data_IF_283901142343
#
_entry.id   IF_283901142343
#
_cell.length_a   1.000
_cell.length_b   1.000
_cell.length_c   1.000
_cell.angle_alpha   90.00
_cell.angle_beta   90.00
_cell.angle_gamma   90.00
#
_symmetry.space_group_name_H-M   'P 1'
#
loop_
_entity.id
_entity.type
_entity.pdbx_description
1 polymer ?
#
# COMPACT_ATOMS: atom_id res chain seq x y z
N UNK A 1 10.81 -42.71 -38.17
CA UNK A 1 10.29 -41.49 -37.99
C UNK A 1 9.73 -41.21 -36.51
N UNK A 2 10.64 -40.75 -35.96
CA UNK A 2 10.18 -40.21 -34.22
C UNK A 2 11.66 -39.56 -33.98
N UNK A 3 11.94 -38.60 -34.33
CA UNK A 3 13.12 -37.07 -34.34
C UNK A 3 11.83 -36.01 -34.25
N UNK A 4 10.93 -35.53 -34.16
CA UNK A 4 10.32 -34.22 -35.03
C UNK A 4 9.96 -33.79 -33.78
N UNK A 5 9.50 -34.13 -32.40
CA UNK A 5 8.70 -33.87 -31.42
C UNK A 5 9.19 -32.89 -30.11
N UNK A 6 10.87 -33.08 -30.23
CA UNK A 6 11.77 -33.38 -28.66
C UNK A 6 12.24 -31.37 -28.79
N UNK A 7 12.40 -31.52 -29.94
CA UNK A 7 12.90 -29.53 -30.21
C UNK A 7 12.08 -28.46 -30.17
N UNK A 8 10.40 -29.05 -30.70
CA UNK A 8 9.45 -27.46 -30.07
C UNK A 8 9.33 -27.60 -28.39
N UNK A 9 9.01 -28.43 -27.39
CA UNK A 9 9.39 -28.09 -26.54
C UNK A 9 10.02 -27.96 -25.45
N UNK A 10 11.45 -27.95 -25.90
CA UNK A 10 12.40 -27.05 -25.07
C UNK A 10 12.65 -25.51 -25.85
N UNK A 11 12.21 -25.13 -26.97
CA UNK A 11 12.18 -23.85 -27.68
C UNK A 11 11.26 -23.19 -26.83
N UNK A 12 10.30 -23.66 -26.52
CA UNK A 12 9.22 -23.45 -25.71
C UNK A 12 9.30 -22.68 -24.41
N UNK A 13 9.94 -23.57 -23.91
CA UNK A 13 10.60 -23.35 -22.44
C UNK A 13 11.44 -22.54 -22.43
N UNK A 14 12.63 -22.23 -23.42
CA UNK A 14 13.89 -21.69 -23.50
C UNK A 14 12.85 -19.95 -23.53
N UNK A 15 11.89 -19.33 -24.27
CA UNK A 15 11.55 -18.68 -24.64
C UNK A 15 10.41 -18.21 -23.56
N UNK A 16 9.48 -18.84 -22.09
CA UNK A 16 9.27 -18.39 -21.18
C UNK A 16 10.24 -18.04 -20.34
N UNK A 17 11.79 -18.57 -19.97
CA UNK A 17 12.00 -18.27 -18.91
C UNK A 17 13.39 -17.35 -19.59
N UNK A 18 13.15 -16.64 -21.15
CA UNK A 18 13.82 -15.59 -21.59
C UNK A 18 13.04 -13.89 -21.09
N UNK A 19 11.42 -14.23 -21.22
CA UNK A 19 10.82 -13.64 -20.88
C UNK A 19 10.57 -12.96 -19.43
N UNK A 20 10.48 -13.85 -18.69
CA UNK A 20 10.84 -13.30 -16.77
C UNK A 20 12.21 -12.94 -16.35
N UNK A 21 13.33 -13.50 -17.14
CA UNK A 21 14.73 -12.82 -17.43
C UNK A 21 15.04 -11.69 -17.42
N UNK A 22 14.04 -11.07 -18.60
CA UNK A 22 14.24 -9.59 -19.21
C UNK A 22 13.10 -8.89 -18.60
N UNK A 23 12.05 -9.38 -17.98
CA UNK A 23 11.36 -7.95 -17.12
C UNK A 23 11.96 -8.37 -15.52
N UNK A 24 12.80 -9.09 -15.35
CA UNK A 24 13.03 -8.79 -14.11
C UNK A 24 14.71 -8.03 -14.15
N UNK A 25 15.60 -8.03 -15.58
CA UNK A 25 16.66 -7.07 -15.69
C UNK A 25 16.13 -5.69 -16.24
N UNK A 26 15.32 -5.50 -16.34
CA UNK A 26 14.33 -3.91 -16.72
C UNK A 26 14.09 -3.16 -15.45
N UNK A 27 14.02 -3.97 -14.41
CA UNK A 27 13.78 -3.20 -12.70
C UNK A 27 15.09 -3.26 -12.04
N UNK A 28 16.10 -3.43 -12.47
CA UNK A 28 17.35 -2.71 -12.06
C UNK A 28 18.05 -1.54 -12.65
N UNK A 29 17.86 -0.73 -12.62
CA UNK A 29 18.38 0.96 -12.62
C UNK A 29 19.47 1.29 -11.13
N UNK A 30 20.15 1.11 -11.39
CA UNK A 30 21.11 1.51 -9.57
C UNK A 30 20.57 2.80 -9.09
N UNK A 31 20.42 2.36 -7.47
CA UNK A 31 19.69 3.49 -7.16
C UNK A 31 20.65 4.22 -7.05
N UNK A 32 20.30 5.76 -6.64
CA UNK A 32 21.14 6.71 -6.19
C UNK A 32 21.14 6.57 -5.19
N UNK A 33 22.11 6.63 -4.47
CA UNK A 33 22.72 6.32 -2.95
C UNK A 33 22.20 7.70 -2.40
N UNK A 34 21.23 7.45 -1.75
CA UNK A 34 20.93 8.53 -0.70
C UNK A 34 21.12 7.43 0.77
N UNK A 35 22.16 8.23 1.88
CA UNK A 35 22.85 7.45 2.76
C UNK A 35 21.93 6.94 4.10
N UNK A 36 20.82 6.84 3.52
CA UNK A 36 20.05 7.12 4.97
C UNK A 36 18.49 6.64 4.33
N UNK A 37 17.68 5.59 5.41
CA UNK A 37 16.83 5.03 5.62
C UNK A 37 15.22 6.08 5.00
N UNK A 38 14.67 5.57 4.29
CA UNK A 38 13.65 6.82 3.39
C UNK A 38 11.87 6.85 4.65
N UNK A 39 12.45 5.83 5.53
CA UNK A 39 11.69 6.21 6.56
C UNK A 39 11.59 7.23 7.81
N UNK A 40 13.22 7.87 7.61
CA UNK A 40 13.98 9.15 8.03
C UNK A 40 13.85 10.24 7.28
N UNK A 41 13.64 10.23 5.79
CA UNK A 41 13.55 10.95 4.86
C UNK A 41 13.22 12.72 5.51
N UNK A 42 11.89 12.71 6.04
CA UNK A 42 11.35 13.75 6.61
C UNK A 42 12.06 14.31 7.52
N UNK A 43 12.31 13.17 8.51
CA UNK A 43 13.12 13.73 9.87
C UNK A 43 14.53 14.52 9.37
N UNK A 44 15.36 13.49 8.66
CA UNK A 44 16.43 14.18 8.13
C UNK A 44 16.43 15.47 7.33
N UNK A 45 15.27 16.34 7.36
CA UNK A 45 15.50 17.61 6.42
C UNK A 45 15.91 18.30 7.23
N UNK A 46 15.69 18.33 8.49
CA UNK A 46 16.39 18.58 9.82
C UNK A 46 17.31 18.26 10.54
N UNK A 47 18.14 19.44 11.37
CA UNK A 47 18.84 19.79 11.92
C UNK A 47 20.31 19.48 11.64
N UNK A 48 21.45 18.32 11.64
CA UNK A 48 23.04 18.80 11.42
C UNK A 48 23.31 18.29 9.98
N UNK A 49 22.51 18.35 9.09
CA UNK A 49 22.16 17.63 7.66
C UNK A 49 21.37 18.50 6.98
N UNK A 50 20.52 19.41 7.33
CA UNK A 50 19.31 20.07 6.98
C UNK A 50 18.80 21.43 7.62
N UNK A 51 17.64 21.70 7.61
CA UNK A 51 16.81 23.29 8.45
C UNK A 51 18.05 22.98 9.72
N UNK A 52 18.61 24.13 9.55
CA UNK A 52 19.07 24.32 11.43
C UNK A 52 18.88 25.61 11.45
N UNK A 53 18.68 26.20 12.98
CA UNK A 53 18.75 26.88 13.86
C UNK A 53 20.11 27.78 14.14
N UNK A 54 20.71 28.56 14.02
CA UNK A 54 21.85 28.93 14.25
C UNK A 54 22.36 29.04 15.69
N UNK A 55 23.10 29.29 16.36
CA UNK A 55 23.71 29.75 18.28
C UNK A 55 22.90 31.04 17.98
N UNK A 56 22.39 31.31 19.11
CA UNK A 56 21.80 32.79 19.41
C UNK A 56 23.27 33.60 19.87
N UNK A 57 23.50 34.56 19.59
CA UNK A 57 24.96 35.27 20.17
C UNK A 57 24.96 35.73 21.60
N UNK A 58 25.92 35.60 22.14
CA UNK A 58 26.15 36.00 23.53
C UNK A 58 25.40 37.07 23.81
N UNK A 59 24.77 37.80 24.84
CA UNK A 59 24.70 36.68 26.23
C UNK A 59 23.64 35.65 26.33
N UNK A 60 22.75 35.78 25.12
CA UNK A 60 21.29 34.37 25.16
C UNK A 60 22.43 32.72 25.20
N UNK A 61 21.06 32.08 25.65
CA UNK A 61 21.14 30.95 25.47
C UNK A 61 21.34 30.55 24.19
N UNK A 62 21.76 29.69 23.66
CA UNK A 62 21.36 28.36 22.64
C UNK A 62 19.70 28.39 22.52
N UNK A 63 18.70 28.52 21.57
CA UNK A 63 17.42 28.33 21.54
C UNK A 63 16.82 27.13 20.69
N UNK A 64 18.02 26.83 19.70
CA UNK A 64 17.51 25.44 18.88
C UNK A 64 16.39 24.70 19.86
N UNK A 65 17.46 24.38 20.69
CA UNK A 65 16.32 22.95 21.50
C UNK A 65 14.99 23.41 22.39
N UNK A 66 14.80 24.39 21.94
CA UNK A 66 13.27 24.70 22.64
C UNK A 66 12.62 24.34 21.90
N UNK A 67 12.39 24.09 20.44
CA UNK A 67 11.19 24.52 19.20
C UNK A 67 10.87 22.42 19.57
N UNK A 68 9.80 22.24 20.06
CA UNK A 68 9.06 21.19 20.28
C UNK A 68 9.23 20.18 18.41
N UNK A 69 9.17 18.81 19.17
CA UNK A 69 9.03 17.78 17.41
C UNK A 69 7.58 17.60 17.67
N UNK A 70 6.71 18.10 18.26
CA UNK A 70 5.14 17.78 17.88
C UNK A 70 4.62 17.67 16.71
N UNK A 71 4.91 18.49 15.90
CA UNK A 71 4.51 18.22 14.52
C UNK A 71 5.23 16.99 14.07
N UNK A 72 5.89 16.27 14.12
CA UNK A 72 6.86 15.13 13.91
C UNK A 72 6.17 13.98 14.20
N UNK A 73 5.18 13.81 15.20
CA UNK A 73 3.86 12.96 15.54
C UNK A 73 3.46 12.49 14.36
N UNK A 74 2.86 13.42 13.56
CA UNK A 74 2.02 13.38 12.33
C UNK A 74 3.09 12.53 11.09
N UNK A 75 4.42 12.63 11.37
CA UNK A 75 5.20 12.08 10.52
C UNK A 75 5.47 10.65 10.29
N UNK A 76 5.25 10.13 11.53
CA UNK A 76 5.14 8.82 11.84
C UNK A 76 3.86 7.88 11.64
N UNK A 77 3.08 8.87 11.59
CA UNK A 77 1.31 8.54 10.89
C UNK A 77 1.92 8.20 9.99
N UNK A 78 2.14 9.03 8.81
CA UNK A 78 2.60 9.21 7.71
C UNK A 78 3.20 7.94 7.02
N UNK A 79 4.17 7.58 7.82
CA UNK A 79 5.09 6.04 7.80
C UNK A 79 4.15 5.09 8.17
N UNK A 80 3.08 4.99 8.75
CA UNK A 80 2.46 4.02 9.19
C UNK A 80 1.38 3.77 8.47
N UNK A 81 0.98 4.70 7.80
CA UNK A 81 -0.31 4.66 6.58
C UNK A 81 0.78 4.43 5.05
N UNK A 82 1.50 4.53 4.54
CA UNK A 82 2.48 3.69 3.97
C UNK A 82 2.94 2.54 4.06
N UNK A 83 3.02 2.04 4.98
CA UNK A 83 3.54 0.49 4.99
C UNK A 83 2.28 0.13 5.72
N UNK A 84 1.17 0.20 5.57
CA UNK A 84 -0.57 -0.33 6.13
C UNK A 84 -1.02 -0.18 4.71
N UNK A 85 -0.74 0.35 3.59
CA UNK A 85 -1.42 0.89 2.14
C UNK A 85 -0.19 -0.71 1.48
N UNK A 86 0.97 -1.08 2.03
CA UNK A 86 1.53 -2.13 1.24
C UNK A 86 1.44 -3.62 0.89
N UNK A 87 -0.07 -3.77 2.21
CA UNK A 87 -1.10 -4.77 2.61
C UNK A 87 -2.29 -4.76 1.28
N UNK A 88 -2.33 -3.88 0.50
CA UNK A 88 -3.63 -3.69 0.15
C UNK A 88 -3.12 -4.39 -1.50
N UNK A 89 -2.35 -5.23 -1.75
CA UNK A 89 -2.34 -5.92 -2.81
C UNK A 89 -3.99 -6.26 -3.39
N UNK A 90 -4.08 -5.74 -4.19
CA UNK A 90 -5.35 -5.81 -4.82
C UNK A 90 -5.45 -6.95 -6.28
N UNK A 91 -5.57 -8.32 -5.84
CA UNK A 91 -5.67 -8.65 -7.27
C UNK A 91 -5.42 -10.28 -6.71
N UNK A 92 -6.31 -10.29 -6.04
CA UNK A 92 -6.32 -11.94 -6.46
C UNK A 92 -7.95 -12.82 -6.24
N UNK A 93 -8.89 -12.44 -6.95
CA UNK A 93 -9.96 -14.06 -6.78
C UNK A 93 -9.22 -15.14 -7.39
N UNK A 94 -8.78 -15.96 -6.33
CA UNK A 94 -8.19 -17.39 -6.74
C UNK A 94 -9.18 -18.25 -7.58
N UNK A 95 -10.25 -18.34 -8.09
CA UNK A 95 -11.24 -18.60 -8.73
C UNK A 95 -11.67 -18.12 -9.94
N UNK A 96 -10.42 -18.71 -10.82
CA UNK A 96 -10.79 -18.14 -12.22
C UNK A 96 -11.72 -18.89 -13.20
N UNK A 97 -12.74 -17.86 -14.04
CA UNK A 97 -14.41 -19.02 -14.46
C UNK A 97 -13.93 -19.90 -15.24
N UNK A 98 -12.45 -20.15 -15.14
CA UNK A 98 -12.16 -21.22 -16.36
C UNK A 98 -11.20 -22.48 -15.60
N UNK A 99 -11.19 -23.37 -15.57
CA UNK A 99 -10.01 -24.63 -14.88
C UNK A 99 -9.81 -25.29 -16.14
N UNK A 100 -8.48 -26.46 -16.22
CA UNK A 100 -7.97 -27.11 -16.89
C UNK A 100 -8.53 -28.45 -16.04
N UNK A 101 -9.20 -29.51 -16.91
CA UNK A 101 -9.72 -30.79 -16.52
C UNK A 101 -8.52 -31.57 -17.51
N UNK A 102 -7.70 -32.08 -16.27
CA UNK A 102 -6.50 -32.93 -16.58
C UNK A 102 -6.83 -34.45 -17.31
N UNK A 103 -7.83 -34.73 -16.99
CA UNK A 103 -8.02 -36.01 -17.07
C UNK A 103 -8.53 -36.03 -18.70
N UNK A 104 -9.38 -34.77 -19.55
CA UNK A 104 -9.66 -34.97 -20.45
C UNK A 104 -8.75 -33.95 -21.03
N UNK A 105 -7.96 -33.15 -21.13
CA UNK A 105 -6.83 -32.45 -21.39
C UNK A 105 -7.09 -31.28 -22.09
N UNK A 106 -8.54 -30.82 -21.22
CA UNK A 106 -9.35 -29.05 -21.83
C UNK A 106 -9.79 -28.43 -20.92
N UNK A 107 -9.74 -26.89 -21.10
CA UNK A 107 -10.15 -26.10 -20.47
C UNK A 107 -11.64 -26.52 -20.26
N UNK A 108 -12.41 -26.09 -19.29
CA UNK A 108 -13.54 -26.09 -18.70
C UNK A 108 -14.01 -25.13 -17.96
N UNK A 109 -15.05 -24.51 -18.66
CA UNK A 109 -15.84 -23.68 -17.63
C UNK A 109 -16.12 -23.87 -16.13
N UNK A 110 -15.95 -23.06 -15.24
CA UNK A 110 -16.22 -23.53 -13.75
C UNK A 110 -17.70 -22.33 -13.47
N UNK A 111 -17.82 -21.36 -13.80
CA UNK A 111 -18.34 -20.39 -13.86
C UNK A 111 -18.36 -19.52 -14.76
N UNK A 112 -19.92 -18.76 -15.10
CA UNK A 112 -20.74 -17.59 -15.93
C UNK A 112 -19.42 -16.13 -16.06
N UNK A 113 -19.14 -15.98 -15.02
CA UNK A 113 -18.26 -14.85 -14.62
C UNK A 113 -16.81 -15.54 -14.42
N UNK A 114 -15.85 -14.69 -15.13
CA UNK A 114 -14.63 -14.58 -14.62
C UNK A 114 -13.96 -13.94 -12.92
N UNK A 115 -14.72 -13.98 -12.39
CA UNK A 115 -14.34 -13.76 -10.94
C UNK A 115 -14.00 -11.87 -10.78
N UNK A 116 -14.46 -11.54 -9.26
CA UNK A 116 -14.08 -9.95 -8.97
C UNK A 116 -12.40 -9.40 -9.32
N UNK A 117 -11.97 -8.33 -9.09
CA UNK A 117 -10.71 -7.68 -9.09
C UNK A 117 -10.20 -7.67 -7.66
N UNK A 118 -10.88 -7.41 -6.64
CA UNK A 118 -10.59 -6.97 -5.13
C UNK A 118 -11.10 -8.09 -4.30
N UNK A 119 -12.09 -8.26 -4.40
CA UNK A 119 -12.76 -9.03 -3.80
C UNK A 119 -12.35 -10.79 -4.06
N UNK A 120 -12.79 -11.46 -2.78
CA UNK A 120 -12.59 -12.79 -2.89
C UNK A 120 -14.32 -13.31 -3.05
N UNK A 121 -14.32 -14.82 -3.67
CA UNK A 121 -15.32 -15.34 -4.13
C UNK A 121 -15.08 -17.01 -3.13
N UNK A 122 -16.45 -17.13 -2.41
CA UNK A 122 -15.97 -18.22 -1.69
C UNK A 122 -16.11 -19.77 -2.20
N UNK A 123 -16.39 -20.04 -3.77
CA UNK A 123 -15.31 -21.25 -4.21
C UNK A 123 -14.08 -21.28 -4.29
N UNK A 124 -13.57 -22.50 -4.15
CA UNK A 124 -11.78 -22.86 -4.19
C UNK A 124 -11.82 -23.19 -5.65
N UNK A 125 -10.51 -23.19 -6.27
CA UNK A 125 -9.89 -23.43 -6.55
C UNK A 125 -9.83 -25.14 -7.61
N UNK A 126 -10.06 -26.08 -6.11
CA UNK A 126 -10.49 -27.43 -6.37
C UNK A 126 -9.49 -28.15 -6.72
N UNK A 127 -9.76 -29.71 -6.57
CA UNK A 127 -8.61 -30.22 -6.20
C UNK A 127 -7.07 -30.26 -7.30
N UNK A 128 -6.42 -30.41 -6.70
CA UNK A 128 -4.80 -30.80 -7.36
C UNK A 128 -4.81 -29.55 -8.71
N UNK A 129 -5.37 -28.59 -8.41
CA UNK A 129 -5.16 -27.46 -9.76
C UNK A 129 -4.22 -26.35 -8.89
N UNK A 130 -3.59 -25.83 -10.33
CA UNK A 130 -2.44 -24.62 -9.57
C UNK A 130 -3.02 -23.68 -10.13
N UNK A 131 -3.57 -22.08 -9.58
CA UNK A 131 -3.07 -21.02 -10.04
C UNK A 131 -2.21 -20.17 -9.86
N UNK A 132 -1.18 -19.42 -10.69
CA UNK A 132 -0.37 -18.92 -10.87
C UNK A 132 -0.92 -17.43 -11.88
N UNK A 133 -0.38 -15.87 -10.82
CA UNK A 133 -1.08 -15.08 -11.04
C UNK A 133 0.49 -14.06 -11.43
N UNK A 134 0.11 -12.69 -12.10
CA UNK A 134 1.48 -11.46 -11.79
C UNK A 134 0.44 -10.48 -11.96
N UNK A 135 0.40 -9.83 -11.02
CA UNK A 135 -0.32 -8.21 -10.78
C UNK A 135 1.07 -7.18 -10.90
N UNK A 136 0.75 -6.11 -11.51
CA UNK A 136 1.48 -5.17 -11.24
C UNK A 136 0.69 -3.81 -10.92
N UNK A 137 0.44 -3.25 -9.69
CA UNK A 137 -0.02 -1.91 -8.79
C UNK A 137 0.98 -0.82 -8.81
N UNK A 138 0.50 0.50 -9.20
CA UNK A 138 0.99 1.71 -9.50
C UNK A 138 0.08 2.63 -8.43
N UNK A 139 0.70 3.19 -7.67
CA UNK A 139 0.14 4.37 -6.59
C UNK A 139 0.96 5.41 -6.46
N UNK A 140 0.19 6.38 -6.92
CA UNK A 140 0.47 7.80 -6.74
C UNK A 140 -0.06 8.41 -5.38
N UNK A 141 0.25 8.09 -4.60
CA UNK A 141 0.04 8.98 -2.92
C UNK A 141 -0.15 10.62 -3.61
N UNK A 142 -1.03 11.18 -3.16
CA UNK A 142 -1.47 12.38 -3.69
C UNK A 142 -1.63 13.63 -2.00
N UNK A 143 -2.36 12.58 -0.92
CA UNK A 143 -2.84 13.44 0.32
C UNK A 143 -2.98 12.48 1.56
N UNK A 144 -2.05 13.36 2.89
CA UNK A 144 -2.07 12.94 3.88
C UNK A 144 -3.35 13.17 4.65
N UNK A 145 -4.31 12.95 5.78
CA UNK A 145 -5.53 13.61 6.60
C UNK A 145 -6.17 14.82 5.06
N UNK A 146 -6.55 14.37 4.65
CA UNK A 146 -7.10 15.62 3.73
C UNK A 146 -6.54 16.52 3.09
N UNK A 147 -5.48 16.88 3.53
CA UNK A 147 -4.03 17.58 2.99
C UNK A 147 -3.32 17.13 1.86
N UNK A 148 -2.95 18.11 0.56
CA UNK A 148 -2.49 17.34 -0.29
C UNK A 148 -0.98 17.25 0.50
N UNK A 149 -0.19 16.02 -0.60
CA UNK A 149 1.18 15.97 0.05
C UNK A 149 2.06 17.21 -0.31
N UNK A 150 1.59 17.99 -1.66
CA UNK A 150 2.63 18.96 -2.07
C UNK A 150 2.08 20.46 -0.80
N UNK A 151 1.23 20.28 0.22
CA UNK A 151 0.73 21.45 0.78
C UNK A 151 1.12 21.33 2.17
N UNK A 152 1.63 20.10 2.31
CA UNK A 152 1.73 19.55 3.94
C UNK A 152 2.76 21.09 4.78
N UNK A 153 2.28 21.35 6.05
CA UNK A 153 3.08 22.48 6.79
C UNK A 153 2.96 22.16 8.12
N UNK A 154 4.17 22.21 8.58
CA UNK A 154 4.84 21.58 9.75
C UNK A 154 4.71 22.80 10.76
N UNK A 155 4.32 23.06 11.91
CA UNK A 155 4.29 24.29 12.85
C UNK A 155 5.34 23.86 14.35
N UNK A 156 6.43 24.33 14.51
CA UNK A 156 7.21 23.76 15.51
C UNK A 156 7.00 25.33 16.21
N UNK A 157 7.08 24.77 17.57
CA UNK A 157 5.94 26.04 18.49
C UNK A 157 7.26 25.96 19.97
N UNK A 158 7.80 27.43 20.15
CA UNK A 158 8.88 27.35 21.29
C UNK A 158 8.45 26.73 22.51
N UNK A 159 8.99 26.38 22.95
CA UNK A 159 8.56 25.51 24.56
C UNK A 159 8.79 27.06 25.30
N UNK A 160 8.10 27.16 26.21
CA UNK A 160 8.28 27.78 27.77
C UNK A 160 9.39 27.62 28.35
N UNK A 161 10.64 28.48 28.40
CA UNK A 161 11.42 28.46 28.79
C UNK A 161 12.16 28.89 30.13
N UNK A 162 11.29 29.72 30.60
CA UNK A 162 10.95 30.81 32.28
C UNK A 162 9.93 29.59 33.02
N UNK A 163 9.33 28.80 32.43
CA UNK A 163 8.51 27.74 33.45
C UNK A 163 7.47 28.37 33.99
N UNK A 164 6.91 29.38 33.56
CA UNK A 164 5.87 30.48 33.99
C UNK A 164 4.76 29.13 33.31
N UNK A 165 4.82 28.45 32.74
CA UNK A 165 3.32 27.70 31.70
C UNK A 165 2.52 28.41 30.70
N UNK A 166 2.94 29.50 30.27
CA UNK A 166 2.21 30.04 29.21
C UNK A 166 4.01 30.42 27.99
N UNK A 167 3.63 31.04 27.06
CA UNK A 167 4.60 31.51 25.88
C UNK A 167 4.06 32.35 26.36
N UNK A 168 5.44 33.29 26.55
CA UNK A 168 5.39 34.73 26.88
C UNK A 168 5.33 35.53 25.18
N UNK A 169 4.36 36.63 25.46
CA UNK A 169 4.37 37.32 24.18
C UNK A 169 4.79 38.54 23.99
N UNK A 170 4.93 39.42 25.54
CA UNK A 170 5.75 40.09 25.64
C UNK A 170 6.65 40.42 26.90
N UNK A 171 7.58 41.03 27.20
CA UNK A 171 8.72 40.91 27.90
C UNK A 171 10.24 40.27 27.61
N UNK A 172 11.36 40.40 27.85
CA UNK A 172 12.14 39.61 28.08
C UNK A 172 12.08 38.08 27.46
N UNK A 173 11.29 37.83 27.40
CA UNK A 173 10.80 36.37 27.05
C UNK A 173 9.82 36.21 26.16
N UNK A 174 9.26 37.34 25.53
CA UNK A 174 8.74 37.69 24.19
C UNK A 174 9.00 36.46 23.02
N UNK A 175 9.88 36.43 22.75
CA UNK A 175 11.17 35.36 21.52
C UNK A 175 10.04 33.88 21.94
N UNK A 176 9.35 33.33 22.82
CA UNK A 176 8.74 32.23 23.24
C UNK A 176 7.32 32.61 22.27
N UNK A 177 6.84 33.44 21.66
CA UNK A 177 6.19 33.63 20.79
C UNK A 177 6.25 33.32 19.69
N UNK A 178 7.51 33.27 19.55
CA UNK A 178 8.08 32.90 17.65
C UNK A 178 7.60 31.34 17.20
N UNK A 179 7.47 31.18 16.08
CA UNK A 179 6.70 29.71 15.49
C UNK A 179 7.90 29.55 14.82
N UNK A 180 8.56 28.27 14.15
CA UNK A 180 9.18 27.73 12.81
C UNK A 180 8.08 27.52 11.94
N UNK A 181 7.11 27.45 10.87
CA UNK A 181 6.57 27.00 10.17
C UNK A 181 7.40 26.77 8.96
N UNK A 182 6.75 25.42 8.49
CA UNK A 182 7.77 24.33 7.58
C UNK A 182 6.75 23.87 6.28
N UNK A 183 6.58 24.69 5.15
CA UNK A 183 6.19 24.08 4.21
C UNK A 183 6.85 22.67 3.69
N UNK A 184 6.26 21.60 3.44
CA UNK A 184 6.64 20.40 3.38
C UNK A 184 5.75 19.91 1.94
N UNK A 185 6.41 19.90 0.99
CA UNK A 185 6.31 18.88 -0.41
C UNK A 185 6.64 17.87 -0.86
N UNK A 186 5.97 16.63 0.07
CA UNK A 186 6.15 15.27 -0.15
C UNK A 186 5.50 14.52 -1.83
N UNK A 187 6.24 13.91 -1.99
CA UNK A 187 6.05 12.75 -3.60
C UNK A 187 6.37 11.57 -3.05
N UNK A 188 4.99 10.97 -3.35
CA UNK A 188 5.46 9.56 -2.82
C UNK A 188 4.69 8.52 -3.84
N UNK A 189 5.52 7.42 -5.04
CA UNK A 189 5.01 6.80 -5.56
C UNK A 189 5.58 5.37 -5.51
N UNK A 190 4.55 4.39 -5.66
CA UNK A 190 4.85 3.09 -4.63
C UNK A 190 4.16 2.10 -6.51
N UNK A 191 5.14 1.36 -6.92
CA UNK A 191 4.98 0.61 -7.93
C UNK A 191 5.10 -0.78 -7.10
N UNK A 192 4.31 -1.97 -7.49
CA UNK A 192 4.13 -2.92 -6.95
C UNK A 192 4.09 -4.65 -8.06
N UNK A 193 5.33 -5.09 -7.86
CA UNK A 193 5.20 -6.63 -8.84
C UNK A 193 4.85 -7.69 -7.83
N UNK A 194 3.50 -8.75 -8.07
CA UNK A 194 3.35 -9.28 -6.93
C UNK A 194 3.11 -10.90 -7.85
N UNK A 195 3.39 -11.17 -7.42
CA UNK A 195 3.71 -13.07 -8.28
C UNK A 195 2.74 -13.74 -6.90
N UNK A 196 1.73 -14.56 -7.65
CA UNK A 196 0.62 -15.41 -6.92
C UNK A 196 1.34 -16.96 -7.15
N UNK A 197 0.54 -17.73 -6.04
CA UNK A 197 0.99 -19.38 -6.71
C UNK A 197 -0.43 -19.99 -5.77
N UNK A 198 -1.71 -20.11 -6.11
CA UNK A 198 -2.34 -21.12 -5.24
C UNK A 198 -3.13 -22.46 -5.85
N UNK A 199 -2.78 -23.36 -4.76
CA UNK A 199 -2.71 -24.79 -5.11
C UNK A 199 -4.16 -25.20 -4.56
N UNK A 200 -4.85 -26.05 -5.14
CA UNK A 200 -6.08 -26.32 -4.59
C UNK A 200 -5.60 -28.17 -3.58
N UNK A 201 -5.47 -28.04 -2.27
CA UNK A 201 -4.92 -29.02 -1.75
C UNK A 201 -6.50 -30.22 -1.88
N UNK A 202 -7.64 -29.66 -1.77
CA UNK A 202 -8.88 -30.22 -1.90
C UNK A 202 -10.00 -29.88 -2.58
N UNK A 203 -11.02 -30.37 -2.75
CA UNK A 203 -12.31 -29.85 -3.25
C UNK A 203 -12.68 -28.26 -2.96
N UNK A 204 -12.46 -28.39 -1.50
CA UNK A 204 -13.26 -27.07 -0.88
C UNK A 204 -11.95 -26.72 -0.21
N UNK A 205 -10.68 -27.03 -0.38
CA UNK A 205 -9.51 -26.03 0.53
C UNK A 205 -8.85 -25.94 -0.37
N UNK A 206 -8.09 -24.30 -0.51
CA UNK A 206 -6.91 -23.74 -1.51
C UNK A 206 -5.76 -23.61 -0.09
N UNK A 207 -4.49 -23.32 -0.53
CA UNK A 207 -3.17 -23.11 -0.07
C UNK A 207 -2.68 -22.05 -1.33
N UNK A 208 -2.08 -20.94 -0.47
CA UNK A 208 -1.35 -19.77 -1.60
C UNK A 208 -0.47 -19.03 -0.98
N UNK A 209 0.76 -19.00 -1.86
CA UNK A 209 1.40 -17.78 -1.56
C UNK A 209 1.51 -16.50 -2.19
N UNK A 210 1.63 -15.47 -1.35
CA UNK A 210 2.13 -13.78 -2.54
C UNK A 210 3.27 -13.52 -2.24
N UNK A 211 4.47 -13.18 -3.29
CA UNK A 211 5.46 -12.49 -3.75
C UNK A 211 5.55 -11.22 -3.83
N UNK A 212 5.52 -10.24 -3.41
CA UNK A 212 5.64 -9.13 -3.61
C UNK A 212 7.12 -8.31 -3.66
N UNK A 213 7.38 -7.95 -4.70
CA UNK A 213 8.26 -6.58 -5.09
C UNK A 213 7.64 -5.01 -5.28
N UNK A 214 8.67 -4.68 -4.09
CA UNK A 214 8.21 -2.97 -3.94
C UNK A 214 9.18 -1.85 -4.47
N UNK A 215 8.63 -1.55 -5.62
CA UNK A 215 9.96 -0.23 -5.90
C UNK A 215 9.37 0.80 -4.99
N UNK A 216 9.74 1.75 -3.94
CA UNK A 216 9.11 2.95 -3.66
C UNK A 216 10.23 4.40 -3.80
N UNK A 217 9.88 5.21 -4.57
CA UNK A 217 9.75 6.58 -5.20
C UNK A 217 9.39 7.70 -4.01
N UNK A 218 10.51 8.04 -2.89
CA UNK A 218 10.39 9.13 -1.82
C UNK A 218 11.16 10.44 -2.57
N UNK A 219 10.41 11.75 -2.50
CA UNK A 219 11.03 12.72 -2.27
C UNK A 219 10.24 13.98 -1.52
N UNK A 220 11.17 14.67 -0.94
CA UNK A 220 10.68 15.73 0.26
C UNK A 220 11.64 16.51 -0.11
N UNK A 221 10.49 18.46 -0.10
CA UNK A 221 11.75 19.26 -0.21
C UNK A 221 10.77 20.47 0.92
N UNK A 222 11.37 21.11 1.67
CA UNK A 222 10.89 21.63 2.79
C UNK A 222 11.97 22.85 3.00
N UNK A 223 11.34 23.82 3.16
CA UNK A 223 11.24 25.46 3.54
C UNK A 223 10.41 25.59 4.85
N UNK A 224 11.69 26.53 5.72
CA UNK A 224 10.88 26.61 6.86
C UNK A 224 11.00 28.54 6.96
N UNK A 225 10.63 29.12 7.70
CA UNK A 225 10.37 30.31 8.00
C UNK A 225 10.42 30.53 9.79
N UNK A 226 10.87 30.95 10.41
CA UNK A 226 10.84 31.97 11.12
C UNK A 226 9.69 33.49 11.25
N UNK A 227 8.43 32.87 12.21
CA UNK A 227 7.06 33.72 12.15
C UNK A 227 7.59 34.28 13.27
N UNK A 228 7.94 35.43 13.39
CA UNK A 228 8.69 36.30 14.65
C UNK A 228 7.28 37.33 15.13
N UNK A 229 7.18 36.92 16.45
CA UNK A 229 5.91 37.73 17.00
C UNK A 229 6.74 38.51 18.14
N UNK A 230 8.23 38.61 18.22
CA UNK A 230 8.43 39.52 19.57
C UNK A 230 9.95 39.90 18.85
N UNK A 231 9.66 41.91 18.73
CA UNK A 231 10.65 42.29 18.35
C UNK A 231 12.41 42.31 18.44
N UNK A 232 12.70 41.37 19.78
CA UNK A 232 13.99 40.24 20.09
C UNK A 232 14.50 39.26 19.50
N UNK A 233 13.35 38.66 18.60
CA UNK A 233 13.18 36.81 17.86
C UNK A 233 14.57 37.37 16.73
N UNK A 234 14.80 38.58 16.50
CA UNK A 234 15.59 38.75 14.96
C UNK A 234 17.09 38.41 15.23
N UNK A 235 17.32 38.33 17.10
CA UNK A 235 18.64 38.21 17.71
C UNK A 235 19.02 37.28 17.92
N UNK A 236 17.68 36.21 18.50
CA UNK A 236 17.81 34.74 19.23
C UNK A 236 17.63 33.35 18.06
N UNK A 237 16.47 33.82 17.21
CA UNK A 237 16.00 32.89 16.41
C UNK A 237 16.83 33.35 15.08
N UNK A 238 17.68 32.17 14.19
CA UNK A 238 17.81 33.47 12.90
C UNK A 238 18.18 31.29 12.18
N UNK A 239 18.12 31.25 10.99
CA UNK A 239 18.55 30.21 10.21
C UNK A 239 20.50 30.63 9.73
N UNK A 240 20.59 31.65 10.27
CA UNK A 240 22.27 32.15 9.76
C UNK A 240 22.07 33.27 8.54
N UNK A 241 23.58 33.92 8.20
CA UNK A 241 23.70 34.98 7.59
C UNK A 241 22.88 34.60 5.92
N UNK A 242 23.42 32.85 5.16
CA UNK A 242 22.70 33.08 3.82
C UNK A 242 21.46 33.04 3.88
N UNK A 243 20.13 32.91 4.63
CA UNK A 243 18.90 32.24 3.59
C UNK A 243 18.06 32.55 5.25
N UNK A 244 16.79 33.60 5.68
CA UNK A 244 15.59 33.77 6.44
C UNK A 244 14.51 32.56 6.03
N UNK A 245 14.93 31.55 5.05
CA UNK A 245 14.14 30.88 4.68
C UNK A 245 14.69 29.67 3.85
N UNK A 246 15.61 29.09 4.55
CA UNK A 246 16.42 28.10 4.60
C UNK A 246 15.45 26.96 3.68
N UNK A 247 15.89 25.87 2.74
CA UNK A 247 15.35 24.56 2.19
C UNK A 247 16.31 23.71 2.18
N UNK A 248 15.31 22.29 2.53
CA UNK A 248 16.19 21.15 2.51
C UNK A 248 15.58 20.23 1.45
N UNK A 249 16.46 19.49 0.66
CA UNK A 249 15.37 18.30 0.33
C UNK A 249 16.42 16.95 0.33
N UNK A 250 15.32 16.18 0.09
CA UNK A 250 15.68 14.70 0.40
C UNK A 250 14.74 13.90 0.03
N UNK A 251 15.13 12.54 0.05
CA UNK A 251 14.54 11.17 -0.98
C UNK A 251 15.31 10.23 -1.47
N UNK A 252 15.04 9.40 -1.89
CA UNK A 252 15.67 8.23 -2.49
C UNK A 252 14.64 7.04 -3.46
N UNK A 253 14.72 6.28 -3.80
CA UNK A 253 14.44 5.02 -5.08
C UNK A 253 15.13 3.98 -4.06
N UNK A 254 14.17 3.00 -3.75
CA UNK A 254 14.17 1.33 -2.94
C UNK A 254 13.35 0.47 -3.79
N UNK A 255 14.17 -0.13 -3.94
CA UNK A 255 13.25 -1.63 -4.58
C UNK A 255 13.91 -2.68 -4.00
N UNK A 256 12.55 -3.59 -3.69
CA UNK A 256 13.06 -4.26 -2.84
C UNK A 256 12.29 -5.58 -2.46
N UNK A 257 12.32 -6.44 -1.65
CA UNK A 257 10.91 -7.69 -1.30
C UNK A 257 10.24 -6.67 -0.88
N UNK A 258 8.80 -7.22 -0.48
CA UNK A 258 8.11 -7.04 0.33
C UNK A 258 7.66 -7.51 1.36
N UNK A 259 6.70 -7.54 2.30
CA UNK A 259 5.46 -8.60 2.86
C UNK A 259 5.62 -9.60 2.21
N UNK A 260 5.99 -10.83 2.71
CA UNK A 260 5.34 -12.27 2.01
C UNK A 260 3.85 -12.66 2.44
N UNK A 261 3.14 -13.55 1.69
CA UNK A 261 1.70 -13.57 2.47
C UNK A 261 1.62 -15.03 2.21
N UNK A 262 1.24 -15.52 3.28
CA UNK A 262 0.88 -17.24 3.30
C UNK A 262 -0.97 -17.33 3.57
N UNK A 263 -1.56 -17.56 2.20
CA UNK A 263 -2.64 -17.83 2.25
C UNK A 263 -3.37 -19.10 2.36
N UNK A 264 -4.55 -19.06 3.00
CA UNK A 264 -5.40 -20.32 3.37
C UNK A 264 -6.70 -19.99 2.88
N UNK A 265 -7.49 -20.64 2.18
CA UNK A 265 -9.03 -20.68 1.93
C UNK A 265 -9.83 -21.99 1.92
N UNK A 266 -11.07 -21.86 3.20
CA UNK A 266 -11.74 -22.96 3.13
C UNK A 266 -12.88 -22.69 3.03
N UNK A 267 -13.80 -23.12 1.96
CA UNK A 267 -15.13 -23.13 1.44
C UNK A 267 -15.86 -24.61 2.01
N UNK A 268 -16.74 -24.04 3.52
CA UNK A 268 -17.47 -24.44 4.62
C UNK A 268 -19.07 -24.55 3.63
N UNK A 269 -19.42 -23.76 2.67
CA UNK A 269 -20.70 -24.26 2.48
C UNK A 269 -20.49 -23.72 0.67
N UNK A 270 -21.22 -24.69 -0.01
CA UNK A 270 -21.29 -25.19 -1.32
C UNK A 270 -22.41 -25.10 -2.35
N UNK A 271 -22.78 -25.30 -3.13
CA UNK A 271 -23.41 -25.45 -3.80
C UNK A 271 -24.79 -25.26 -3.46
N UNK A 272 -25.76 -24.52 -2.70
CA UNK A 272 -27.02 -24.88 -1.98
C UNK A 272 -28.00 -23.95 -2.59
N UNK A 273 -29.08 -24.07 -2.96
CA UNK A 273 -29.79 -23.77 -4.11
C UNK A 273 -30.41 -22.15 -3.42
N UNK A 274 -30.79 -22.50 -1.78
CA UNK A 274 -31.54 -21.30 -1.36
C UNK A 274 -30.35 -19.85 -0.58
N UNK A 275 -28.91 -20.69 0.01
CA UNK A 275 -27.98 -20.20 0.45
C UNK A 275 -26.74 -19.99 -0.27
N UNK A 276 -25.84 -18.32 -0.18
CA UNK A 276 -24.70 -18.21 -0.61
C UNK A 276 -23.81 -19.70 -0.23
N UNK A 277 -22.57 -19.63 -1.25
CA UNK A 277 -21.76 -20.17 -1.15
C UNK A 277 -20.59 -19.58 0.00
N UNK A 278 -19.97 -20.58 1.14
CA UNK A 278 -19.54 -19.61 2.14
C UNK A 278 -18.36 -19.76 2.16
N UNK A 279 -17.55 -19.11 2.52
CA UNK A 279 -15.68 -19.66 2.99
C UNK A 279 -15.53 -18.27 3.89
N UNK A 280 -13.91 -19.19 4.99
CA UNK A 280 -13.08 -18.77 5.26
C UNK A 280 -11.83 -18.61 4.74
N UNK A 281 -11.19 -17.35 4.86
CA UNK A 281 -9.88 -17.17 4.24
C UNK A 281 -9.24 -16.54 5.66
N UNK A 282 -7.50 -17.13 5.81
CA UNK A 282 -6.78 -16.62 6.47
C UNK A 282 -5.93 -16.73 5.72
N UNK A 283 -5.11 -15.25 6.61
CA UNK A 283 -2.97 -14.94 5.33
C UNK A 283 -2.68 -14.29 6.97
N UNK A 284 -1.83 -14.66 6.87
CA UNK A 284 -0.44 -14.49 7.40
C UNK A 284 0.53 -13.32 6.61
N UNK A 285 0.78 -12.68 7.31
CA UNK A 285 1.89 -11.14 6.79
C UNK A 285 2.80 -11.60 7.31
N UNK A 286 4.48 -11.82 7.04
CA UNK A 286 5.42 -12.26 7.08
C UNK A 286 6.33 -10.61 7.36
N UNK A 287 7.28 -10.08 8.00
CA UNK A 287 7.99 -9.00 8.14
C UNK A 287 9.25 -9.22 7.48
N UNK A 288 8.93 -9.39 5.79
CA UNK A 288 10.16 -9.73 4.99
C UNK A 288 10.88 -8.76 4.38
N UNK A 289 10.04 -7.78 4.43
CA UNK A 289 10.21 -6.35 3.78
C UNK A 289 10.87 -6.04 4.51
N UNK A 290 12.12 -4.62 3.98
CA UNK A 290 12.32 -3.20 4.61
C UNK A 290 12.26 -2.77 5.41
N UNK A 291 11.70 -2.57 6.31
CA UNK A 291 10.66 -1.69 7.21
C UNK A 291 11.48 -0.23 7.20
N UNK A 292 12.56 -0.18 7.03
CA UNK A 292 13.64 0.76 7.53
C UNK A 292 13.49 1.93 6.25
N UNK A 293 13.30 0.99 4.90
CA UNK A 293 13.42 1.56 3.81
C UNK A 293 12.04 1.35 2.91
N UNK A 294 11.00 1.57 3.86
CA UNK A 294 9.08 1.89 3.88
C UNK A 294 9.31 0.50 2.68
N UNK A 295 9.30 -0.50 2.54
CA UNK A 295 9.32 -2.32 1.80
C UNK A 295 8.32 -3.20 2.09
N UNK A 296 8.07 -2.90 3.60
CA UNK A 296 7.52 -3.68 4.82
C UNK A 296 7.05 -3.17 5.61
N UNK A 297 6.42 -3.87 6.60
CA UNK A 297 5.58 -2.96 7.73
C UNK A 297 6.58 -3.32 8.87
N UNK A 298 7.58 -4.42 8.84
CA UNK A 298 8.26 -4.81 9.92
C UNK A 298 7.46 -5.68 10.95
N UNK A 299 6.32 -5.73 10.85
CA UNK A 299 5.33 -6.52 12.08
C UNK A 299 4.34 -7.79 11.16
N UNK A 300 4.31 -9.04 11.88
CA UNK A 300 3.45 -9.87 11.62
C UNK A 300 1.75 -9.80 11.16
N UNK A 301 1.60 -9.76 10.63
CA UNK A 301 -0.47 -9.33 10.61
C UNK A 301 -1.50 -10.84 10.53
N UNK A 302 -1.96 -11.03 11.06
CA UNK A 302 -3.33 -12.09 11.10
C UNK A 302 -4.50 -11.62 10.19
N UNK A 303 -4.84 -12.62 9.53
CA UNK A 303 -6.32 -11.71 8.34
C UNK A 303 -7.02 -12.91 8.69
N UNK A 304 -8.56 -12.74 9.32
CA UNK A 304 -9.50 -14.32 8.66
C UNK A 304 -10.30 -12.75 8.01
N UNK A 305 -11.02 -13.36 7.05
CA UNK A 305 -11.78 -13.13 6.33
C UNK A 305 -13.12 -13.64 6.42
N UNK A 306 -14.57 -13.72 6.39
CA UNK A 306 -15.50 -14.46 6.01
C UNK A 306 -16.29 -14.07 4.85
N UNK A 307 -16.29 -15.15 3.74
CA UNK A 307 -16.64 -14.72 2.04
C UNK A 307 -17.91 -15.44 2.04
N UNK A 308 -18.53 -14.88 1.51
CA UNK A 308 -19.97 -14.69 0.54
C UNK A 308 -20.46 -14.66 -0.99
N UNK A 309 -20.64 -15.36 -1.86
CA UNK A 309 -20.91 -15.53 -2.85
C UNK A 309 -21.88 -15.93 -3.76
N UNK A 310 -22.51 -15.66 -4.40
CA UNK A 310 -23.87 -16.02 -5.36
C UNK A 310 -23.71 -15.93 -6.55
N UNK A 311 -24.09 -16.76 -7.31
CA UNK A 311 -23.91 -16.70 -9.02
C UNK A 311 -25.84 -16.89 -9.02
N UNK A 312 -26.07 -15.60 -10.06
CA UNK A 312 -27.35 -15.52 -10.42
C UNK A 312 -27.44 -14.98 -11.69
N UNK A 313 -27.53 -16.54 -12.89
CA UNK A 313 -27.16 -15.96 -14.13
C UNK A 313 -25.59 -15.61 -14.58
N UNK A 314 -25.64 -14.31 -15.11
CA UNK A 314 -24.37 -13.43 -15.18
C UNK A 314 -24.22 -12.69 -14.42
N UNK A 315 -24.61 -12.34 -13.28
CA UNK A 315 -24.74 -11.46 -12.23
C UNK A 315 -24.12 -12.38 -10.65
N UNK A 316 -22.56 -11.97 -10.86
CA UNK A 316 -22.49 -12.47 -9.10
C UNK A 316 -21.87 -11.64 -8.09
N UNK A 317 -23.48 -11.70 -7.52
CA UNK A 317 -22.82 -10.49 -6.13
C UNK A 317 -22.05 -11.63 -4.75
N UNK A 318 -21.02 -10.23 -4.53
CA UNK A 318 -20.17 -11.00 -3.29
C UNK A 318 -20.35 -10.01 -2.11
N UNK A 319 -19.54 -10.44 -1.09
CA UNK A 319 -19.54 -10.00 0.34
C UNK A 319 -17.81 -10.50 1.28
N UNK A 320 -17.15 -9.55 1.47
CA UNK A 320 -16.22 -10.34 1.97
C UNK A 320 -16.23 -9.51 3.36
N UNK A 321 -16.05 -9.90 4.52
CA UNK A 321 -15.69 -8.99 5.77
C UNK A 321 -14.96 -9.76 6.66
N UNK A 322 -13.68 -8.90 7.33
CA UNK A 322 -12.51 -9.50 8.18
C UNK A 322 -12.29 -8.31 8.70
N UNK A 323 -11.34 -9.26 9.83
CA UNK A 323 -10.32 -8.70 11.04
C UNK A 323 -9.03 -8.89 10.77
N UNK A 324 -7.96 -7.83 10.90
CA UNK A 324 -6.85 -7.53 11.02
C UNK A 324 -6.08 -7.50 11.98
N UNK A 325 -5.05 -8.63 12.63
CA UNK A 325 -4.86 -8.11 13.75
C UNK A 325 -2.81 -8.01 13.30
N UNK A 326 -2.32 -6.94 14.10
CA UNK A 326 -1.26 -6.45 13.68
C UNK A 326 -0.29 -6.87 15.01
N UNK A 327 1.01 -7.23 15.03
CA UNK A 327 1.93 -7.53 16.29
C UNK A 327 2.42 -5.73 16.50
N UNK A 328 2.10 -5.26 15.80
CA UNK A 328 2.84 -3.49 16.18
C UNK A 328 1.98 -3.33 17.72
N UNK A 329 0.81 -3.63 17.53
CA UNK A 329 0.01 -2.77 18.58
C UNK A 329 -1.82 -3.41 18.11
N UNK A 330 -2.40 -2.74 19.07
CA UNK A 330 -3.91 -2.91 18.64
C UNK A 330 -4.63 -1.75 17.98
N UNK A 331 -3.48 -0.14 18.02
CA UNK A 331 -3.74 0.71 17.04
C UNK A 331 -3.92 0.50 15.46
N UNK A 332 -3.16 -0.40 15.22
CA UNK A 332 -2.66 -1.51 13.74
C UNK A 332 -4.53 -2.21 13.52
N UNK A 333 -4.79 -2.58 14.22
CA UNK A 333 -5.87 -3.51 14.17
C UNK A 333 -7.07 -2.88 13.40
N UNK A 334 -7.61 -3.79 12.16
CA UNK A 334 -9.00 -3.10 11.40
C UNK A 334 -9.64 -4.12 10.87
N UNK A 335 -11.52 -3.33 10.92
CA UNK A 335 -12.31 -4.67 10.39
C UNK A 335 -11.62 -3.63 8.90
N UNK A 336 -11.67 -4.88 7.80
CA UNK A 336 -12.09 -4.81 6.47
C UNK A 336 -13.20 -5.63 5.60
N UNK A 337 -14.18 -4.69 4.50
CA UNK A 337 -14.93 -5.39 4.33
C UNK A 337 -14.57 -4.65 2.84
N UNK A 338 -15.36 -5.88 1.92
CA UNK A 338 -15.69 -5.28 0.31
C UNK A 338 -17.14 -5.99 -0.37
N UNK A 339 -17.97 -4.80 -0.43
CA UNK A 339 -18.87 -5.57 -1.38
C UNK A 339 -19.20 -5.10 -2.70
N UNK A 340 -19.63 -6.10 -3.84
CA UNK A 340 -19.28 -5.87 -4.66
C UNK A 340 -20.29 -7.10 -5.59
N UNK A 341 -20.08 -6.45 -6.92
CA UNK A 341 -20.61 -7.74 -8.22
C UNK A 341 -19.88 -7.38 -9.38
N UNK A 342 -19.74 -8.78 -10.04
CA UNK A 342 -19.20 -9.05 -10.94
C UNK A 342 -20.37 -9.58 -12.08
N UNK A 343 -20.14 -9.23 -13.28
CA UNK A 343 -21.14 -9.22 -14.72
C UNK A 343 -20.57 -10.35 -15.94
N UNK A 344 -20.94 -10.84 -16.11
CA UNK A 344 -20.12 -12.05 -17.75
C UNK A 344 -20.96 -11.24 -18.04
N UNK A 345 -20.42 -9.75 -18.90
CA UNK A 345 -20.99 -9.31 -19.89
C UNK A 345 -20.96 -9.83 -21.73
N UNK A 346 -19.99 -10.60 -21.58
CA UNK A 346 -19.78 -11.87 -22.90
C UNK A 346 -18.89 -13.05 -22.14
N UNK A 347 -18.99 -13.87 -22.82
CA UNK A 347 -18.69 -15.63 -22.79
C UNK A 347 -16.86 -15.55 -22.43
N UNK A 348 -16.48 -14.22 -22.52
CA UNK A 348 -14.85 -14.04 -22.46
C UNK A 348 -14.36 -12.77 -21.59
N UNK A 349 -15.36 -11.85 -21.40
CA UNK A 349 -15.29 -10.78 -20.70
C UNK A 349 -16.50 -10.33 -19.26
N UNK A 350 -15.74 -10.11 -17.88
CA UNK A 350 -16.19 -9.96 -16.85
C UNK A 350 -16.29 -8.09 -16.57
N UNK A 351 -17.22 -7.75 -16.22
CA UNK A 351 -16.74 -6.20 -15.39
C UNK A 351 -17.38 -6.72 -13.98
N UNK A 352 -16.12 -6.08 -13.10
CA UNK A 352 -16.58 -5.92 -11.88
C UNK A 352 -16.40 -4.59 -11.15
N UNK A 353 -17.29 -4.03 -10.13
CA UNK A 353 -17.41 -3.33 -9.32
C UNK A 353 -17.51 -3.45 -8.13
N UNK A 354 -16.92 -3.32 -6.92
CA UNK A 354 -16.62 -3.45 -5.62
C UNK A 354 -16.48 -2.07 -4.53
N UNK A 355 -16.80 -1.90 -3.49
CA UNK A 355 -16.67 -0.61 -2.85
C UNK A 355 -15.77 -1.88 -1.68
N UNK A 356 -14.85 -0.84 -1.25
CA UNK A 356 -14.01 -1.53 -0.15
C UNK A 356 -13.55 -0.42 0.80
N UNK A 357 -14.05 -0.97 1.91
CA UNK A 357 -13.66 0.09 3.53
C UNK A 357 -13.06 -0.89 4.46
N UNK A 358 -11.91 0.20 5.35
CA UNK A 358 -10.77 -0.60 5.94
C UNK A 358 -11.36 0.75 7.19
N UNK A 359 -11.77 0.18 8.60
CA UNK A 359 -11.72 0.35 9.62
C UNK A 359 -11.05 -0.04 10.77
N UNK A 360 -10.08 1.33 11.70
CA UNK A 360 -9.43 0.82 12.39
C UNK A 360 -10.32 1.48 14.00
N UNK A 361 -10.55 0.74 14.48
CA UNK A 361 -11.20 0.58 15.75
C UNK A 361 -10.97 1.46 17.07
N UNK A 362 -9.13 1.18 16.80
CA UNK A 362 -8.72 1.41 18.46
C UNK A 362 -7.54 2.66 17.80
N UNK A 363 -8.08 3.54 16.19
CA UNK A 363 -7.09 4.90 15.74
C UNK A 363 -6.99 5.74 17.08
N UNK A 364 -5.97 6.31 16.49
CA UNK A 364 -5.53 7.92 17.11
C UNK A 364 -6.55 8.87 16.52
N UNK A 365 -7.41 8.65 15.48
CA UNK A 365 -8.10 9.64 14.76
C UNK A 365 -7.56 9.50 13.01
N UNK A 366 -6.29 8.96 13.14
CA UNK A 366 -5.51 9.12 11.88
C UNK A 366 -5.68 7.97 10.97
N UNK A 367 -6.40 8.02 9.83
CA UNK A 367 -6.80 6.68 8.49
C UNK A 367 -7.97 5.97 9.04
N UNK A 368 -8.65 6.31 10.36
CA UNK A 368 -9.38 4.83 11.21
C UNK A 368 -10.49 4.45 9.74
N UNK A 369 -10.84 5.68 9.09
CA UNK A 369 -12.37 4.92 8.31
C UNK A 369 -11.38 5.50 6.92
N UNK A 370 -11.49 4.34 5.61
CA UNK A 370 -10.88 4.67 4.20
C UNK A 370 -12.01 3.91 3.35
N UNK A 371 -12.62 4.33 2.28
CA UNK A 371 -13.83 3.74 1.67
C UNK A 371 -13.29 4.11 -0.08
N UNK A 372 -13.13 3.21 -0.62
CA UNK A 372 -12.80 3.02 -2.27
C UNK A 372 -13.84 2.45 -2.86
N UNK A 373 -13.79 3.26 -4.28
CA UNK A 373 -14.90 1.85 -5.45
C UNK A 373 -13.34 1.39 -6.50
N UNK A 374 -13.53 0.21 -6.53
CA UNK A 374 -13.04 -0.29 -7.45
C UNK A 374 -13.81 -0.71 -8.86
N UNK A 375 -13.32 -0.41 -10.10
CA UNK A 375 -13.71 -0.67 -11.16
C UNK A 375 -12.98 -1.66 -12.12
N UNK A 376 -13.41 -2.23 -12.94
CA UNK A 376 -12.20 -2.93 -13.50
C UNK A 376 -13.04 -4.38 -14.52
N UNK A 377 -12.37 -5.06 -15.26
CA UNK A 377 -12.73 -6.11 -16.30
C UNK A 377 -11.39 -7.21 -16.27
N UNK A 378 -12.13 -8.09 -16.27
CA UNK A 378 -11.71 -9.67 -17.03
C UNK A 378 -11.66 -9.82 -18.11
N UNK A 379 -11.13 -10.35 -19.18
CA UNK A 379 -10.44 -10.77 -20.32
C UNK A 379 -10.35 -12.21 -20.52
N UNK A 380 -11.06 -12.95 -21.03
CA UNK A 380 -10.19 -14.65 -21.58
C UNK A 380 -9.52 -14.37 -22.71
N UNK A 381 -8.47 -14.61 -22.59
CA UNK A 381 -7.40 -14.08 -24.09
C UNK A 381 -6.90 -15.75 -24.57
N UNK A 382 -6.91 -16.29 -23.83
CA UNK A 382 -6.67 -17.68 -24.44
C UNK A 382 -6.79 -19.06 -23.20
N UNK A 383 -7.61 -19.67 -24.21
CA UNK A 383 -7.86 -20.91 -22.40
C UNK A 383 -8.44 -21.10 -21.48
N UNK A 384 -7.11 -21.12 -20.07
CA UNK A 384 -7.13 -20.76 -19.34
C UNK A 384 -6.01 -19.13 -18.92
N UNK A 385 -5.95 -18.27 -19.95
CA UNK A 385 -5.14 -16.96 -19.61
C UNK A 385 -6.36 -16.03 -19.50
N UNK A 386 -6.18 -15.54 -18.05
CA UNK A 386 -7.07 -14.10 -18.22
C UNK A 386 -6.06 -12.77 -18.11
N UNK A 387 -6.46 -12.27 -18.87
CA UNK A 387 -6.06 -10.62 -18.37
C UNK A 387 -6.69 -9.71 -17.46
N UNK A 388 -6.14 -9.39 -16.65
CA UNK A 388 -7.36 -8.32 -15.64
C UNK A 388 -6.79 -6.96 -15.65
N UNK A 389 -7.36 -5.89 -15.29
CA UNK A 389 -7.08 -4.61 -15.36
C UNK A 389 -8.20 -3.82 -14.37
N UNK A 390 -7.94 -2.91 -13.58
CA UNK A 390 -9.01 -2.14 -13.03
C UNK A 390 -8.21 -0.86 -12.38
N UNK A 391 -9.10 -0.15 -12.01
CA UNK A 391 -8.79 1.48 -11.05
C UNK A 391 -9.52 1.47 -9.73
N UNK A 392 -8.63 1.37 -8.49
CA UNK A 392 -9.31 2.32 -7.03
C UNK A 392 -9.31 3.81 -7.27
N UNK A 393 -10.39 4.28 -6.90
CA UNK A 393 -11.24 5.40 -6.66
C UNK A 393 -11.24 5.84 -5.07
N UNK A 394 -10.69 6.81 -4.61
CA UNK A 394 -10.92 7.13 -3.39
C UNK A 394 -12.11 7.51 -3.15
N UNK A 395 -13.83 7.46 -2.38
CA UNK A 395 -14.91 7.77 -2.28
C UNK A 395 -14.31 8.93 -1.08
N UNK A 396 -13.55 8.60 0.05
CA UNK A 396 -13.05 9.49 1.05
C UNK A 396 -11.95 10.11 1.10
N UNK A 397 -11.12 10.84 1.01
CA UNK A 397 -9.98 11.72 1.17
C UNK A 397 -9.22 12.62 2.25
N UNK A 398 -10.27 12.32 3.40
CA UNK A 398 -9.80 12.76 4.45
C UNK A 398 -9.07 12.69 5.78
N UNK A 399 -8.82 11.08 5.38
CA UNK A 399 -8.56 9.97 6.26
C UNK A 399 -7.33 9.13 5.91
N UNK A 400 -6.07 8.93 6.47
CA UNK A 400 -5.04 8.08 6.10
C UNK A 400 -4.70 9.11 5.13
N UNK A 401 -3.24 8.30 4.32
CA UNK A 401 -2.59 8.49 3.02
C UNK A 401 -3.13 7.68 1.74
N UNK A 402 -3.64 8.83 1.37
CA UNK A 402 -4.92 9.12 -0.27
C UNK A 402 -3.78 8.78 -1.71
N UNK A 403 -4.36 8.05 -2.37
CA UNK A 403 -4.32 8.24 -3.29
C UNK A 403 -5.28 9.01 -4.39
N UNK A 404 -4.81 9.58 -5.75
CA UNK A 404 -6.25 9.86 -6.46
C UNK A 404 -6.66 8.72 -7.34
N UNK A 405 -5.80 7.70 -7.74
CA UNK A 405 -5.66 6.87 -8.64
C UNK A 405 -5.18 5.73 -8.24
N UNK A 406 -5.42 4.14 -8.04
CA UNK A 406 -4.77 3.00 -7.87
C UNK A 406 -5.16 2.59 -9.40
N UNK A 407 -4.01 2.03 -9.80
CA UNK A 407 -3.88 1.55 -11.43
C UNK A 407 -3.29 -0.06 -11.04
N UNK A 408 -3.92 -0.86 -11.26
CA UNK A 408 -3.31 -2.32 -11.59
C UNK A 408 -3.98 -2.96 -12.73
N UNK A 409 -3.16 -4.13 -12.85
CA UNK A 409 -3.17 -4.65 -14.46
C UNK A 409 -2.53 -6.09 -13.85
N UNK A 410 -3.35 -7.29 -14.48
CA UNK A 410 -2.76 -8.57 -14.18
C UNK A 410 -2.97 -9.84 -14.95
N UNK A 411 -2.17 -10.81 -14.91
CA UNK A 411 -2.26 -12.47 -16.05
C UNK A 411 -2.76 -12.99 -14.83
N UNK A 412 -3.31 -13.92 -15.87
CA UNK A 412 -3.38 -15.34 -14.50
C UNK A 412 -3.64 -16.51 -15.50
N UNK A 413 -3.32 -17.83 -14.72
CA UNK A 413 -3.09 -18.97 -15.77
C UNK A 413 -3.72 -20.03 -14.65
N UNK A 414 -4.90 -20.86 -15.21
CA UNK A 414 -4.64 -22.17 -13.90
C UNK A 414 -4.63 -23.35 -15.16
N UNK A 415 -3.91 -24.02 -14.12
CA UNK A 415 -3.02 -25.44 -14.21
C UNK A 415 -4.44 -26.55 -14.08
#
# INVERSE_FOLDING_TARGET
MQEGQGSLRIISLQLRGGLVLLLISLIWESPSAWAGSLKNVVRDLYGGNGIVLQPSPPPFPSHAPHFTASSLQGLESLNTGLTSNLGLFAFNSTVAGFTFDIERGIPVRTTESLGPLLAERAPTLGARKLNLAFAYTRIDFSRFQGTRLSDLSLIFEHEDVNGNGIRDTTGPFSFESDDIDVDLDLTIREDVFALFATYGLTRNWDVGIVFPIVHLHMRADAQATIVRNSPFSQLIHNFGPQSDAPRSTGGGDETGIGDIILRTKYNFLRDQPKWPDLAIVGDIKLPTGDSDDLLGTGDTNLRALLVASKSFGLLTPHMNLGFEWSTAGSEQNNVRYVVGVDAAVHPRVTLAADVLGRWEPSGDGIGDYTVDLALGAKLNIFQTFLLNGGVQLPLNRNEGLRANVIWAVGIENTF
#
